data_IF_309060242852
#
_entry.id   IF_309060242852
#
_cell.length_a   1.000
_cell.length_b   1.000
_cell.length_c   1.000
_cell.angle_alpha   90.00
_cell.angle_beta   90.00
_cell.angle_gamma   90.00
#
_symmetry.space_group_name_H-M   'P 1'
#
loop_
_entity.id
_entity.type
_entity.pdbx_description
1 polymer ?
#
# COMPACT_ATOMS: atom_id res chain seq x y z
N UNK A 1 10.12 16.51 -1.73
CA UNK A 1 8.82 15.84 -1.35
C UNK A 1 9.71 14.27 -2.11
N UNK A 2 10.38 13.31 -1.70
CA UNK A 2 10.97 12.35 -2.55
C UNK A 2 9.56 11.60 -3.42
N UNK A 3 9.59 11.73 -4.43
CA UNK A 3 8.29 11.13 -5.41
C UNK A 3 8.85 9.67 -5.53
N UNK A 4 8.06 8.59 -4.44
CA UNK A 4 8.17 6.96 -5.21
C UNK A 4 7.67 6.96 -6.51
N UNK A 5 8.10 5.59 -7.48
CA UNK A 5 7.58 5.25 -8.39
C UNK A 5 6.10 4.50 -7.93
N UNK A 6 5.09 4.65 -9.22
CA UNK A 6 3.54 3.72 -8.56
C UNK A 6 3.79 2.45 -8.25
N UNK A 7 4.95 1.74 -9.27
CA UNK A 7 5.15 0.47 -8.97
C UNK A 7 6.14 0.24 -7.23
N UNK A 8 6.62 0.84 -6.97
CA UNK A 8 7.60 0.68 -5.82
C UNK A 8 6.40 0.87 -4.70
N UNK A 9 5.17 1.74 -4.97
CA UNK A 9 4.27 1.71 -3.77
C UNK A 9 3.46 0.54 -3.70
N UNK A 10 2.98 0.18 -4.83
CA UNK A 10 2.24 -1.12 -5.41
C UNK A 10 3.09 -2.12 -4.53
N UNK A 11 4.55 -2.80 -4.91
CA UNK A 11 5.50 -3.65 -4.34
C UNK A 11 5.36 -3.66 -2.45
N UNK A 12 5.29 -2.05 -2.49
CA UNK A 12 5.16 -2.06 -0.61
C UNK A 12 3.86 -2.06 -0.13
N UNK A 13 2.78 -1.50 -0.92
CA UNK A 13 1.47 -2.19 -0.25
C UNK A 13 1.23 -3.89 -0.33
N UNK A 14 2.07 -4.65 -1.71
CA UNK A 14 1.82 -6.09 -1.54
C UNK A 14 2.75 -6.82 -0.47
N UNK A 15 3.69 -6.46 -0.38
CA UNK A 15 4.44 -6.34 0.84
C UNK A 15 3.88 -6.48 2.17
N UNK A 16 3.43 -5.59 2.59
CA UNK A 16 2.27 -5.44 3.70
C UNK A 16 1.04 -6.23 3.59
N UNK A 17 0.40 -6.92 2.54
CA UNK A 17 -0.68 -7.83 2.35
C UNK A 17 -0.51 -9.15 2.41
N UNK A 18 1.21 -9.29 2.11
CA UNK A 18 1.64 -10.92 2.11
C UNK A 18 2.25 -11.10 3.03
N UNK A 19 2.19 -10.50 4.76
CA UNK A 19 2.54 -10.79 6.10
C UNK A 19 1.88 -10.59 6.46
N UNK A 20 0.53 -11.40 7.19
CA UNK A 20 -0.49 -11.56 8.31
C UNK A 20 0.26 -11.45 9.67
N UNK A 21 0.02 -10.67 10.61
CA UNK A 21 0.64 -10.04 11.82
C UNK A 21 2.13 -8.81 11.54
N UNK A 22 2.56 -8.50 10.22
CA UNK A 22 3.08 -7.44 9.98
C UNK A 22 2.78 -6.12 10.28
N UNK A 23 3.65 -5.27 10.75
CA UNK A 23 3.09 -3.79 11.33
C UNK A 23 3.52 -2.80 9.79
N UNK A 24 2.31 -1.84 10.00
CA UNK A 24 2.87 -0.96 8.79
C UNK A 24 3.88 -0.22 9.33
N UNK A 25 4.61 -0.10 10.36
CA UNK A 25 6.06 -0.06 11.09
C UNK A 25 7.06 -0.73 10.63
N UNK A 26 6.65 -2.36 10.87
CA UNK A 26 8.13 -2.80 10.32
C UNK A 26 8.45 -2.98 8.97
N UNK A 27 7.17 -2.69 8.20
CA UNK A 27 7.55 -2.68 6.62
C UNK A 27 7.81 -1.50 6.76
N UNK A 28 7.42 -0.38 6.73
CA UNK A 28 7.86 0.82 6.97
C UNK A 28 9.24 0.74 6.98
N UNK A 29 9.98 0.54 8.13
CA UNK A 29 11.72 0.32 8.69
C UNK A 29 11.89 -0.89 7.35
N UNK A 30 11.74 -1.57 6.87
CA UNK A 30 11.98 -2.18 6.40
C UNK A 30 12.49 -2.06 4.46
N UNK A 31 12.02 -1.34 4.02
CA UNK A 31 11.52 -0.29 3.10
C UNK A 31 11.95 1.23 3.26
N UNK A 32 12.86 1.53 4.50
CA UNK A 32 13.20 2.62 4.92
C UNK A 32 12.38 4.10 4.59
N UNK A 33 11.50 4.04 4.48
CA UNK A 33 10.19 4.62 4.65
C UNK A 33 9.23 5.36 5.70
N UNK A 34 8.66 6.33 5.63
CA UNK A 34 7.73 6.83 6.82
C UNK A 34 7.07 6.01 6.95
N UNK A 35 6.19 5.25 8.33
CA UNK A 35 5.54 4.66 8.61
C UNK A 35 3.67 5.26 7.92
N UNK A 36 3.74 7.12 8.54
CA UNK A 36 2.85 7.55 7.65
C UNK A 36 2.38 7.63 5.87
N UNK A 37 3.61 7.11 5.48
CA UNK A 37 3.83 7.58 4.14
C UNK A 37 3.12 5.67 3.49
N UNK A 38 3.42 4.81 4.44
CA UNK A 38 3.24 3.48 3.73
C UNK A 38 1.57 3.35 3.85
N UNK A 39 1.55 4.06 5.12
CA UNK A 39 -0.05 3.96 5.66
C UNK A 39 -1.21 5.02 4.58
N UNK A 40 -0.60 5.58 4.30
CA UNK A 40 -1.55 6.40 3.17
C UNK A 40 -1.49 5.93 1.58
N UNK A 41 -0.11 4.76 1.53
CA UNK A 41 -0.06 4.07 -0.03
C UNK A 41 -1.05 2.83 0.22
N UNK A 42 -1.38 2.82 1.74
CA UNK A 42 -2.46 1.13 1.98
C UNK A 42 -4.02 1.92 1.65
N UNK A 43 -4.36 2.83 2.72
CA UNK A 43 -5.21 3.63 1.93
C UNK A 43 -5.93 4.23 1.10
N UNK A 44 -4.68 4.17 0.18
CA UNK A 44 -4.76 4.75 -1.16
C UNK A 44 -5.77 3.44 -2.43
N UNK A 45 -4.70 2.39 -1.57
CA UNK A 45 -4.57 0.84 -2.80
C UNK A 45 -6.19 0.03 -2.03
N UNK A 46 -6.66 0.12 -0.99
CA UNK A 46 -7.85 0.24 -0.24
C UNK A 46 -9.15 0.86 -0.83
N UNK A 47 -8.59 2.32 -1.27
CA UNK A 47 -9.76 2.80 -1.78
C UNK A 47 -9.97 2.94 -3.29
N UNK A 48 -8.92 2.34 -3.98
CA UNK A 48 -8.97 1.60 -5.22
C UNK A 48 -9.63 0.39 -5.33
N UNK A 49 -9.43 -0.46 -4.64
CA UNK A 49 -10.48 -1.55 -4.41
C UNK A 49 -12.03 -1.66 -4.27
N UNK A 50 -12.34 -0.75 -3.46
CA UNK A 50 -13.62 -0.39 -3.38
C UNK A 50 -14.34 0.44 -4.88
N UNK A 51 -13.82 1.12 -5.47
CA UNK A 51 -14.03 1.73 -6.32
C UNK A 51 -13.71 0.71 -7.85
N UNK A 52 -13.07 -0.25 -7.93
CA UNK A 52 -12.91 -1.53 -9.00
C UNK A 52 -14.21 -2.71 -8.58
N UNK A 53 -14.63 -2.64 -7.49
CA UNK A 53 -15.86 -3.99 -7.98
C UNK A 53 -16.71 -3.51 -7.75
N UNK A 54 -17.35 -2.25 -8.24
CA UNK A 54 -18.85 -1.52 -8.81
C UNK A 54 -18.52 -2.23 -10.06
N UNK A 55 -17.35 -2.48 -11.16
CA UNK A 55 -17.40 -2.73 -12.58
C UNK A 55 -17.76 -3.75 -13.19
N UNK A 56 -18.09 -4.85 -12.19
CA UNK A 56 -18.88 -6.16 -12.83
C UNK A 56 -20.35 -6.06 -12.63
N UNK A 57 -21.40 -5.95 -13.49
CA UNK A 57 -22.43 -5.80 -13.87
C UNK A 57 -22.11 -5.49 -16.04
N UNK A 58 -21.84 -6.96 -16.24
CA UNK A 58 -22.24 -6.85 -17.72
C UNK A 58 -23.18 -8.17 -17.84
#
# INVERSE_FOLDING_TARGET
>A
MKHYPAGFKADAVALYRSRPGATSKSVAADLGVNTGTLRNWIRAADGLRSGARSAVWR
#
